data_IF_773351813637
#
_entry.id   IF_773351813637
#
_cell.length_a   1.000
_cell.length_b   1.000
_cell.length_c   1.000
_cell.angle_alpha   90.00
_cell.angle_beta   90.00
_cell.angle_gamma   90.00
#
_symmetry.space_group_name_H-M   'P 1'
#
loop_
_entity.id
_entity.type
_entity.pdbx_description
1 polymer ?
#
# COMPACT_ATOMS: atom_id res chain seq x y z
N UNK A 1 -35.85 26.33 -66.62
CA UNK A 1 -35.52 24.99 -65.87
C UNK A 1 -36.35 25.07 -64.94
N UNK A 2 -37.32 24.11 -65.01
CA UNK A 2 -38.39 23.57 -63.84
C UNK A 2 -38.41 22.70 -62.94
N UNK A 3 -37.82 22.76 -61.63
CA UNK A 3 -37.50 21.49 -61.39
C UNK A 3 -38.77 20.83 -60.68
N UNK A 4 -39.38 19.70 -60.93
CA UNK A 4 -40.82 19.30 -60.66
C UNK A 4 -40.50 18.31 -59.98
N UNK A 5 -40.65 18.97 -58.70
CA UNK A 5 -40.82 18.41 -56.77
C UNK A 5 -42.01 17.25 -57.30
N UNK A 6 -41.39 15.86 -57.25
CA UNK A 6 -42.42 15.06 -56.86
C UNK A 6 -43.17 14.08 -55.56
N UNK A 7 -43.92 15.26 -55.45
CA UNK A 7 -44.37 14.87 -54.17
C UNK A 7 -45.00 13.63 -53.88
N UNK A 8 -44.47 12.74 -53.81
CA UNK A 8 -44.89 11.21 -53.02
C UNK A 8 -46.14 11.40 -52.01
N UNK A 9 -47.06 11.25 -52.49
CA UNK A 9 -48.27 10.81 -51.56
C UNK A 9 -48.48 9.70 -51.10
N UNK A 10 -47.62 9.02 -50.17
CA UNK A 10 -48.32 7.85 -49.87
C UNK A 10 -50.07 7.95 -49.26
N UNK A 11 -51.07 7.43 -50.22
CA UNK A 11 -52.59 7.24 -50.14
C UNK A 11 -52.47 5.62 -49.07
N UNK A 12 -52.90 6.14 -47.79
CA UNK A 12 -52.76 5.40 -46.60
C UNK A 12 -54.15 4.32 -47.05
N UNK A 13 -55.00 4.91 -48.40
CA UNK A 13 -55.80 3.33 -48.65
C UNK A 13 -55.38 2.20 -49.67
N UNK A 14 -53.99 2.07 -50.06
CA UNK A 14 -53.56 1.29 -50.51
C UNK A 14 -52.96 0.19 -49.70
N UNK A 15 -52.58 0.38 -48.53
CA UNK A 15 -52.05 -0.74 -47.34
C UNK A 15 -53.20 -1.68 -47.24
N UNK A 16 -53.43 -3.14 -47.62
CA UNK A 16 -54.20 -4.19 -47.23
C UNK A 16 -54.33 -3.90 -45.29
N UNK A 17 -55.72 -4.24 -45.46
CA UNK A 17 -56.31 -4.27 -44.24
C UNK A 17 -55.49 -5.09 -43.28
N UNK A 18 -54.68 -6.70 -43.61
CA UNK A 18 -54.20 -7.14 -43.26
C UNK A 18 -53.07 -6.62 -42.43
N UNK A 19 -52.20 -5.79 -42.96
CA UNK A 19 -51.05 -5.25 -42.58
C UNK A 19 -51.07 -4.51 -41.67
N UNK A 20 -52.19 -3.54 -41.54
CA UNK A 20 -52.56 -2.80 -40.69
C UNK A 20 -53.01 -3.59 -39.26
N UNK A 21 -53.58 -4.60 -39.70
CA UNK A 21 -54.07 -5.51 -38.25
C UNK A 21 -53.07 -6.14 -37.56
N UNK A 22 -51.62 -6.70 -38.27
CA UNK A 22 -50.59 -6.85 -38.13
C UNK A 22 -49.88 -5.99 -37.23
N UNK A 23 -49.61 -4.73 -37.62
CA UNK A 23 -49.13 -3.05 -37.15
C UNK A 23 -49.43 -3.19 -35.67
N UNK A 24 -50.68 -3.22 -35.87
CA UNK A 24 -51.21 -3.15 -34.65
C UNK A 24 -51.47 -4.15 -33.71
N UNK A 25 -51.52 -4.89 -33.95
CA UNK A 25 -50.80 -6.40 -32.86
C UNK A 25 -49.28 -6.23 -32.73
N UNK A 26 -48.35 -6.02 -33.39
CA UNK A 26 -47.40 -6.30 -33.09
C UNK A 26 -47.12 -4.64 -32.50
N UNK A 27 -47.38 -3.20 -32.17
CA UNK A 27 -47.54 -2.32 -31.45
C UNK A 27 -47.98 -3.28 -29.87
N UNK A 28 -49.19 -3.45 -29.91
CA UNK A 28 -49.82 -4.28 -28.76
C UNK A 28 -48.90 -5.26 -27.86
N UNK A 29 -48.13 -5.96 -28.81
CA UNK A 29 -47.25 -6.62 -27.89
C UNK A 29 -46.14 -5.90 -27.90
N UNK A 30 -45.67 -5.17 -28.55
CA UNK A 30 -44.75 -4.29 -27.82
C UNK A 30 -44.64 -3.30 -26.99
N UNK A 31 -45.70 -2.73 -26.45
CA UNK A 31 -46.08 -1.86 -25.45
C UNK A 31 -46.33 -2.69 -24.20
N UNK A 32 -46.82 -3.68 -24.43
CA UNK A 32 -47.12 -5.03 -23.16
C UNK A 32 -45.75 -5.41 -22.31
N UNK A 33 -45.07 -5.99 -23.83
CA UNK A 33 -43.32 -6.49 -23.18
C UNK A 33 -42.49 -4.99 -22.30
N UNK A 34 -42.82 -3.88 -23.09
CA UNK A 34 -41.92 -2.58 -22.34
C UNK A 34 -42.98 -2.51 -20.94
N UNK A 35 -43.99 -2.48 -20.62
CA UNK A 35 -45.06 -2.35 -19.72
C UNK A 35 -44.46 -3.55 -18.37
N UNK A 36 -44.40 -4.59 -18.81
CA UNK A 36 -43.92 -5.72 -18.16
C UNK A 36 -42.42 -5.64 -17.68
N UNK A 37 -41.40 -5.24 -18.42
CA UNK A 37 -40.16 -4.76 -18.28
C UNK A 37 -40.08 -3.60 -17.26
N UNK A 38 -40.59 -2.29 -17.66
CA UNK A 38 -40.92 -1.22 -16.47
C UNK A 38 -41.58 -1.89 -15.50
N UNK A 39 -42.34 -2.63 -15.21
CA UNK A 39 -43.08 -3.51 -13.73
C UNK A 39 -41.88 -3.98 -13.61
N UNK A 40 -41.25 -5.15 -13.61
CA UNK A 40 -39.85 -6.22 -13.07
C UNK A 40 -38.79 -5.03 -12.64
N UNK A 41 -38.78 -3.87 -13.35
CA UNK A 41 -37.39 -2.69 -12.87
C UNK A 41 -38.10 -2.29 -11.71
N UNK A 42 -39.30 -1.73 -11.57
CA UNK A 42 -39.73 -1.16 -10.33
C UNK A 42 -39.42 -1.99 -9.36
N UNK A 43 -40.23 -3.43 -9.37
CA UNK A 43 -40.17 -4.09 -8.22
C UNK A 43 -38.53 -4.70 -7.71
N UNK A 44 -37.63 -4.47 -8.66
CA UNK A 44 -36.31 -4.86 -8.35
C UNK A 44 -35.74 -3.33 -7.77
N UNK A 45 -36.33 -2.38 -7.70
CA UNK A 45 -35.60 -1.26 -7.26
C UNK A 45 -35.56 -1.55 -5.79
N UNK A 46 -34.23 -1.29 -4.98
CA UNK A 46 -33.81 -1.62 -3.52
C UNK A 46 -33.92 0.02 -3.24
N UNK A 47 -34.43 0.61 -2.16
CA UNK A 47 -34.63 1.24 -2.01
C UNK A 47 -32.93 2.28 -1.78
N UNK A 48 -32.63 3.29 -2.41
CA UNK A 48 -31.44 3.92 -2.78
C UNK A 48 -30.84 4.84 -1.46
N UNK A 49 -32.09 4.94 -0.33
CA UNK A 49 -32.03 5.62 0.52
C UNK A 49 -31.01 5.28 1.40
N UNK A 50 -30.20 4.79 1.63
CA UNK A 50 -29.31 4.49 2.35
C UNK A 50 -28.38 5.01 3.22
N UNK A 51 -28.64 6.00 4.36
CA UNK A 51 -28.06 6.64 5.75
C UNK A 51 -26.77 6.02 5.92
N UNK A 52 -25.57 6.25 5.38
CA UNK A 52 -24.49 6.14 6.29
C UNK A 52 -24.03 6.70 7.29
N UNK A 53 -23.77 6.65 8.27
CA UNK A 53 -23.36 7.02 9.70
C UNK A 53 -22.25 6.77 10.12
N UNK A 54 -20.76 7.50 9.70
CA UNK A 54 -19.67 6.89 10.48
C UNK A 54 -19.76 8.04 12.21
N UNK A 55 -19.03 6.97 13.05
CA UNK A 55 -18.48 8.05 14.43
C UNK A 55 -16.93 7.43 14.35
N UNK A 56 -15.93 8.42 14.55
CA UNK A 56 -15.02 8.29 14.97
C UNK A 56 -14.59 8.13 16.33
N UNK A 57 -14.02 7.68 17.32
CA UNK A 57 -13.56 7.56 18.72
C UNK A 57 -11.80 7.52 18.74
N UNK A 58 -11.63 8.56 19.40
CA UNK A 58 -10.19 9.36 19.87
C UNK A 58 -10.16 8.87 21.21
N UNK A 59 -8.78 7.39 21.14
CA UNK A 59 -8.41 7.28 22.61
C UNK A 59 -6.91 7.77 22.61
N UNK A 60 -6.54 8.52 23.91
CA UNK A 60 -5.58 8.92 24.46
C UNK A 60 -4.92 7.75 25.18
N UNK A 61 -4.23 6.90 24.87
CA UNK A 61 -3.21 6.18 25.89
C UNK A 61 -1.67 6.46 26.07
N UNK A 62 -1.21 6.77 27.35
CA UNK A 62 0.46 7.27 27.07
C UNK A 62 1.55 5.85 26.73
N UNK A 63 2.51 6.13 25.58
CA UNK A 63 3.09 5.03 25.60
C UNK A 63 4.09 4.70 27.20
N UNK A 64 4.23 3.17 26.90
CA UNK A 64 4.33 2.09 28.21
C UNK A 64 6.06 2.35 27.66
N UNK A 65 6.32 1.94 26.42
CA UNK A 65 7.15 0.87 25.85
C UNK A 65 8.01 2.31 24.98
N UNK A 66 9.23 2.48 24.83
CA UNK A 66 9.91 3.03 23.83
C UNK A 66 10.41 2.16 22.58
N UNK A 67 10.47 2.30 21.59
CA UNK A 67 10.98 1.29 20.33
C UNK A 67 12.73 2.30 19.72
N UNK A 68 13.61 1.55 19.90
CA UNK A 68 14.57 2.27 19.24
C UNK A 68 15.54 0.93 18.70
N UNK A 69 16.08 1.77 17.50
CA UNK A 69 16.77 0.89 16.53
C UNK A 69 17.92 1.49 16.55
N UNK A 70 19.03 0.70 16.62
CA UNK A 70 20.51 1.08 17.19
C UNK A 70 21.23 0.23 15.31
N UNK A 71 22.43 0.58 15.31
CA UNK A 71 23.06 0.21 14.13
C UNK A 71 24.49 0.09 14.37
N UNK A 72 25.12 -1.20 13.89
CA UNK A 72 26.58 -0.82 13.97
C UNK A 72 27.44 -1.32 12.85
N UNK A 73 28.13 -0.62 11.87
CA UNK A 73 28.29 -1.16 11.14
C UNK A 73 30.02 -0.91 11.26
N UNK A 74 30.92 -1.46 10.25
CA UNK A 74 32.21 -1.69 10.56
C UNK A 74 32.92 -1.65 8.98
N UNK A 75 34.03 -1.27 8.14
CA UNK A 75 34.10 -1.85 7.07
C UNK A 75 35.65 -2.13 6.82
N UNK A 76 36.34 -3.31 6.13
CA UNK A 76 37.48 -3.61 6.35
C UNK A 76 37.63 -4.65 5.22
N UNK A 77 38.93 -4.85 4.79
CA UNK A 77 39.31 -5.54 3.39
C UNK A 77 38.72 -6.63 3.21
N UNK A 78 38.50 -7.17 4.15
CA UNK A 78 38.09 -8.81 4.20
C UNK A 78 36.54 -8.81 4.77
N UNK A 79 36.02 -9.07 4.23
CA UNK A 79 34.45 -9.59 4.92
C UNK A 79 34.70 -10.19 6.35
N UNK A 80 35.89 -11.39 6.36
CA UNK A 80 35.81 -12.03 7.75
C UNK A 80 36.38 -10.34 8.75
N UNK A 81 37.07 -9.73 8.57
CA UNK A 81 37.45 -8.88 9.72
C UNK A 81 36.07 -7.58 9.61
N UNK A 82 35.80 -7.41 8.89
CA UNK A 82 34.79 -6.43 8.94
C UNK A 82 33.24 -7.28 9.83
N UNK A 83 33.44 -8.51 9.47
CA UNK A 83 32.14 -9.00 10.31
C UNK A 83 32.64 -9.48 12.02
N UNK A 84 33.85 -9.74 12.13
CA UNK A 84 34.73 -9.89 13.38
C UNK A 84 34.20 -8.57 14.09
N UNK A 85 34.76 -7.61 13.07
CA UNK A 85 34.92 -6.15 14.07
C UNK A 85 32.97 -5.67 14.75
N UNK A 86 32.28 -5.97 13.38
CA UNK A 86 30.78 -5.99 14.05
C UNK A 86 30.51 -6.63 15.05
N UNK A 87 30.44 -8.14 15.20
CA UNK A 87 30.34 -8.85 16.55
C UNK A 87 31.09 -8.45 17.58
N UNK A 88 32.12 -8.44 17.58
CA UNK A 88 33.18 -7.43 18.87
C UNK A 88 32.09 -6.17 19.20
N UNK A 89 31.69 -5.38 18.48
CA UNK A 89 31.12 -3.87 18.65
C UNK A 89 29.89 -4.33 19.30
N UNK A 90 29.01 -5.12 18.45
CA UNK A 90 27.72 -5.74 18.93
C UNK A 90 27.65 -6.47 20.34
N UNK A 91 28.32 -6.61 20.63
CA UNK A 91 28.67 -7.60 22.02
C UNK A 91 28.69 -7.00 22.80
N UNK A 92 29.52 -5.62 22.66
CA UNK A 92 29.77 -4.50 23.87
C UNK A 92 28.69 -3.88 24.19
N UNK A 93 27.68 -3.23 22.71
CA UNK A 93 26.38 -2.47 23.08
C UNK A 93 25.53 -3.72 23.65
N UNK A 94 25.75 -5.12 23.37
CA UNK A 94 24.49 -5.85 23.92
C UNK A 94 24.95 -5.62 25.76
N UNK A 95 26.34 -5.52 25.87
CA UNK A 95 26.80 -5.76 27.30
C UNK A 95 26.23 -4.59 28.23
N UNK A 96 26.47 -3.50 27.54
CA UNK A 96 26.23 -2.31 27.74
C UNK A 96 24.55 -2.14 27.88
N UNK A 97 23.60 -2.74 26.96
CA UNK A 97 22.49 -2.28 26.82
C UNK A 97 21.93 -3.05 28.18
N UNK A 98 22.49 -4.42 28.48
CA UNK A 98 22.28 -5.00 29.55
C UNK A 98 22.55 -4.39 31.11
N UNK A 99 23.19 -3.88 31.09
CA UNK A 99 23.83 -2.83 32.09
C UNK A 99 23.19 -1.80 32.50
N UNK A 100 22.64 -0.71 31.44
CA UNK A 100 21.73 -0.15 31.45
C UNK A 100 20.09 -0.67 31.76
N UNK A 101 19.84 -2.05 32.05
CA UNK A 101 18.66 -2.45 32.42
C UNK A 101 17.48 -2.80 31.44
N UNK A 102 18.17 -2.74 30.23
CA UNK A 102 17.31 -3.48 29.20
C UNK A 102 17.29 -5.31 28.87
N UNK A 103 15.91 -5.74 29.19
CA UNK A 103 16.11 -7.16 29.40
C UNK A 103 16.27 -8.08 27.95
N UNK A 104 17.77 -9.10 27.99
CA UNK A 104 17.49 -9.35 27.11
C UNK A 104 16.47 -10.06 25.76
N UNK A 105 15.26 -10.27 26.42
CA UNK A 105 13.94 -10.49 25.37
C UNK A 105 13.51 -9.48 24.54
N UNK A 106 13.91 -8.15 24.57
CA UNK A 106 14.21 -6.68 24.84
C UNK A 106 14.83 -6.06 23.64
N UNK A 107 15.90 -7.30 23.49
CA UNK A 107 16.59 -7.11 22.72
C UNK A 107 16.87 -7.53 21.33
N UNK A 108 16.57 -7.49 19.76
CA UNK A 108 16.46 -8.24 19.08
C UNK A 108 17.26 -8.22 17.49
N UNK A 109 18.37 -8.91 17.29
CA UNK A 109 18.70 -8.29 15.56
C UNK A 109 17.81 -8.18 14.71
N UNK A 110 17.13 -7.21 14.02
CA UNK A 110 16.92 -6.65 13.24
C UNK A 110 16.89 -6.63 11.70
N UNK A 111 18.34 -6.53 11.16
CA UNK A 111 18.79 -6.59 10.17
C UNK A 111 20.53 -6.73 10.27
N UNK A 112 20.92 -7.41 9.25
CA UNK A 112 22.26 -8.25 9.21
C UNK A 112 22.78 -7.99 7.59
N UNK A 113 23.48 -6.91 7.22
CA UNK A 113 24.00 -7.16 5.77
C UNK A 113 25.45 -6.98 5.66
N UNK A 114 26.21 -7.25 4.54
CA UNK A 114 27.57 -7.40 4.27
C UNK A 114 27.61 -6.65 2.56
N UNK A 115 27.61 -5.61 2.35
CA UNK A 115 27.85 -4.40 1.03
C UNK A 115 29.56 -4.58 0.96
N UNK A 116 29.91 -4.81 -0.63
CA UNK A 116 31.09 -4.01 -1.22
C UNK A 116 31.24 -2.91 -0.90
N UNK A 117 32.16 -2.13 -0.67
CA UNK A 117 32.48 -0.82 -0.75
C UNK A 117 33.70 -0.70 -2.40
N UNK A 118 33.35 0.60 -3.04
CA UNK A 118 33.87 0.89 -4.17
C UNK A 118 34.58 2.02 -4.17
N UNK A 119 35.56 2.26 -4.61
CA UNK A 119 36.07 3.98 -5.10
C UNK A 119 36.33 3.89 -6.68
N UNK A 120 36.05 5.31 -7.16
CA UNK A 120 36.09 5.87 -8.34
C UNK A 120 37.66 6.17 -8.43
N UNK A 121 38.60 5.77 -9.16
CA UNK A 121 39.90 6.00 -9.17
C UNK A 121 39.21 6.57 -11.06
N UNK A 122 39.69 7.88 -10.75
CA UNK A 122 40.22 8.34 -12.66
C UNK A 122 41.12 7.38 -13.31
N UNK A 123 41.20 7.51 -14.27
CA UNK A 123 41.50 6.66 -15.33
C UNK A 123 41.97 5.06 -15.16
N UNK A 124 41.01 4.62 -13.74
CA UNK A 124 41.32 3.24 -13.50
C UNK A 124 39.25 2.20 -13.16
N UNK A 125 38.46 3.46 -12.82
CA UNK A 125 37.14 3.03 -12.94
C UNK A 125 36.71 2.91 -11.28
N UNK A 126 35.56 1.91 -11.22
CA UNK A 126 35.87 1.26 -10.02
C UNK A 126 36.38 0.52 -9.50
N UNK A 127 37.15 0.44 -7.95
CA UNK A 127 38.00 -0.29 -7.76
C UNK A 127 37.43 -0.42 -6.15
N UNK A 128 37.50 -2.25 -6.35
CA UNK A 128 37.16 -2.13 -4.98
C UNK A 128 37.87 -1.84 -3.57
N UNK A 129 37.34 -1.37 -2.72
CA UNK A 129 38.13 -0.54 -1.64
C UNK A 129 38.14 -1.43 -0.19
N UNK A 130 37.09 -2.21 0.11
CA UNK A 130 36.44 -3.07 1.00
C UNK A 130 35.13 -3.72 1.10
N UNK A 131 35.16 -4.41 2.11
CA UNK A 131 33.33 -4.53 2.69
C UNK A 131 33.18 -3.74 4.01
N UNK A 132 32.05 -3.54 3.55
CA UNK A 132 31.20 -2.86 5.23
C UNK A 132 30.10 -4.14 5.23
N UNK A 133 29.81 -4.21 6.61
CA UNK A 133 29.26 -5.01 7.60
C UNK A 133 28.11 -4.01 8.33
N UNK A 134 27.00 -4.46 8.28
CA UNK A 134 25.79 -3.78 9.20
C UNK A 134 25.30 -4.62 9.99
N UNK A 135 25.31 -4.80 11.22
CA UNK A 135 24.13 -5.14 12.12
C UNK A 135 22.84 -4.37 12.86
N UNK A 136 21.88 -4.28 12.53
CA UNK A 136 20.81 -3.99 12.94
C UNK A 136 20.50 -4.38 14.42
N UNK A 137 20.20 -3.29 15.85
CA UNK A 137 19.54 -4.04 16.70
C UNK A 137 18.25 -3.30 17.37
N UNK A 138 16.75 -3.70 17.36
CA UNK A 138 15.70 -3.23 17.76
C UNK A 138 15.69 -3.41 19.28
N UNK A 139 15.58 -2.50 19.98
CA UNK A 139 15.38 -2.38 21.59
C UNK A 139 14.58 -1.85 21.98
N UNK A 140 13.58 -2.56 22.87
CA UNK A 140 12.32 -2.20 23.82
C UNK A 140 12.63 -1.58 25.28
N UNK A 141 12.68 -0.11 25.22
CA UNK A 141 12.93 0.26 26.56
C UNK A 141 11.72 0.39 27.24
N UNK A 142 11.14 -0.61 28.35
CA UNK A 142 10.00 -0.26 29.37
C UNK A 142 10.19 1.08 30.36
N UNK A 143 11.28 1.13 30.85
CA UNK A 143 11.56 2.51 31.12
C UNK A 143 11.83 4.10 30.45
N UNK A 144 11.08 4.06 30.25
CA UNK A 144 10.86 5.31 29.07
C UNK A 144 11.64 6.96 29.52
N UNK A 145 11.55 7.33 31.09
CA UNK A 145 12.68 8.02 31.43
C UNK A 145 13.96 7.70 31.04
N UNK A 146 14.87 6.08 30.88
CA UNK A 146 16.43 6.21 30.75
C UNK A 146 16.54 6.04 29.05
N UNK A 147 15.63 6.64 28.43
CA UNK A 147 16.04 6.03 26.92
C UNK A 147 16.63 7.55 26.74
N UNK A 148 16.88 8.24 26.95
CA UNK A 148 17.73 9.35 26.51
C UNK A 148 19.46 8.99 27.04
N UNK A 149 19.28 8.26 28.30
CA UNK A 149 20.57 7.75 28.70
C UNK A 149 21.09 7.04 27.52
N UNK A 150 20.24 5.70 27.43
CA UNK A 150 20.71 4.64 26.87
C UNK A 150 21.09 4.95 25.35
N UNK A 151 20.59 6.05 24.61
CA UNK A 151 20.60 6.38 23.49
C UNK A 151 21.83 7.08 23.47
N UNK A 152 22.48 7.60 24.41
CA UNK A 152 23.44 8.56 24.89
C UNK A 152 25.05 7.39 24.94
N UNK A 153 24.25 6.62 25.76
CA UNK A 153 25.78 5.48 26.29
C UNK A 153 25.93 4.80 24.98
N UNK A 154 24.72 4.30 24.23
CA UNK A 154 24.68 3.34 23.13
C UNK A 154 25.43 3.66 21.95
N UNK A 155 25.27 5.01 21.88
CA UNK A 155 26.66 5.72 20.94
C UNK A 155 28.12 6.17 21.00
N UNK A 156 28.45 5.86 22.56
CA UNK A 156 29.61 5.69 22.99
C UNK A 156 30.18 4.67 23.32
N UNK A 157 29.70 3.69 23.30
CA UNK A 157 29.99 1.88 23.56
C UNK A 157 30.49 1.46 22.10
#
# INVERSE_FOLDING_TARGET
MEQTEKQVRISLGDVPSALIKLGALALVVFLGVRAFVDLKMARNMYPTNVISVSAEGRVFAKPDIGLINLAVMHEAKTVADAQKQVTDASNKLFEFLKSAGVDAKDIKTSHYAISPQYDYIQDKGQVLRGYQVSQGLDVKIRDTAKAGEIIAGAASA
#
